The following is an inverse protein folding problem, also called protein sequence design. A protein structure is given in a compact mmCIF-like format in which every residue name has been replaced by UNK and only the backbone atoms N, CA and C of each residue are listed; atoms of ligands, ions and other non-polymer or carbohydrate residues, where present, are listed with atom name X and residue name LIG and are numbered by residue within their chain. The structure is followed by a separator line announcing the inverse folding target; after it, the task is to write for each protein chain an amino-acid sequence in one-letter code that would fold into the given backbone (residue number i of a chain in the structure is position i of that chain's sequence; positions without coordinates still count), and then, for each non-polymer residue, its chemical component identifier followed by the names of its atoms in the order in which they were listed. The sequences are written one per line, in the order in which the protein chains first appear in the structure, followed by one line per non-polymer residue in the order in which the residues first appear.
data_IF_596422185181
#
_entry.id   IF_596422185181
#
_cell.length_a   1.000
_cell.length_b   1.000
_cell.length_c   1.000
_cell.angle_alpha   90.00
_cell.angle_beta   90.00
_cell.angle_gamma   90.00
#
_symmetry.space_group_name_H-M   'P 1'
#
loop_
_entity.id
_entity.type
_entity.pdbx_description
1 polymer ?
#
# COMPACT_ATOMS: atom_id res chain seq x y z
N UNK A 1 17.99 -6.35 24.33
CA UNK A 1 17.96 -5.25 24.09
C UNK A 1 17.90 -4.89 22.53
N UNK A 2 18.69 -6.13 21.15
CA UNK A 2 18.77 -5.88 20.61
C UNK A 2 17.06 -6.19 19.65
N UNK A 3 16.38 -6.80 19.76
CA UNK A 3 15.05 -6.85 19.16
C UNK A 3 14.15 -5.67 19.07
N UNK A 4 14.36 -4.87 20.84
CA UNK A 4 13.71 -3.94 20.91
C UNK A 4 13.87 -2.43 19.85
N UNK A 5 14.93 -2.57 19.38
CA UNK A 5 15.88 -1.09 18.81
C UNK A 5 15.02 -1.56 17.27
N UNK A 6 15.63 -3.10 16.72
CA UNK A 6 14.94 -3.29 15.29
C UNK A 6 13.53 -2.62 14.97
N UNK A 7 13.02 -3.41 16.25
CA UNK A 7 11.27 -2.87 15.89
C UNK A 7 10.94 -1.44 16.45
N UNK A 8 11.31 -0.94 16.76
CA UNK A 8 12.20 0.76 16.79
C UNK A 8 12.24 1.24 15.78
N UNK A 9 13.54 0.60 14.87
CA UNK A 9 13.86 1.34 13.86
C UNK A 9 13.08 0.64 12.73
N UNK A 10 12.04 0.20 12.73
CA UNK A 10 11.10 -0.53 11.74
C UNK A 10 9.79 0.44 11.83
N UNK A 11 9.39 1.12 13.00
CA UNK A 11 8.35 2.33 13.59
C UNK A 11 8.72 3.59 12.60
N UNK A 12 10.32 3.97 12.16
CA UNK A 12 10.59 4.93 11.55
C UNK A 12 11.13 5.09 9.81
N UNK A 13 10.39 4.07 9.36
CA UNK A 13 10.84 3.94 8.21
C UNK A 13 9.48 3.81 7.20
N UNK A 14 8.76 4.93 5.89
CA UNK A 14 8.37 4.60 5.23
C UNK A 14 8.57 3.49 4.47
N UNK A 15 7.61 2.00 4.64
CA UNK A 15 7.09 1.04 4.21
C UNK A 15 6.71 1.38 2.46
N UNK A 16 7.57 0.25 1.46
CA UNK A 16 6.82 0.29 0.10
C UNK A 16 5.71 -1.22 -0.25
N UNK A 17 4.59 -0.59 -0.44
CA UNK A 17 3.80 -1.70 -1.38
C UNK A 17 3.90 -1.31 -2.67
N UNK A 18 3.51 -2.32 -3.41
CA UNK A 18 3.44 -2.66 -4.41
C UNK A 18 1.98 -2.52 -4.80
N UNK A 19 1.35 -1.51 -6.11
CA UNK A 19 -0.61 -1.59 -6.02
C UNK A 19 -1.01 -2.16 -7.38
N UNK A 20 -0.89 -3.02 -8.01
CA UNK A 20 -0.96 -4.44 -9.54
C UNK A 20 -1.68 -5.32 -8.77
N UNK A 21 -1.89 -6.18 -9.29
CA UNK A 21 -2.17 -7.86 -9.35
C UNK A 21 -1.35 -8.28 -10.44
N UNK A 22 -0.75 -7.78 -11.51
CA UNK A 22 0.38 -8.25 -12.57
C UNK A 22 0.91 -8.85 -11.67
N UNK A 23 1.21 -10.28 -11.71
CA UNK A 23 2.56 -11.30 -11.22
C UNK A 23 3.39 -10.98 -11.56
N UNK A 24 3.99 -10.95 -12.91
CA UNK A 24 5.35 -10.77 -12.83
C UNK A 24 5.86 -8.84 -12.94
N UNK A 25 5.36 -7.86 -12.85
CA UNK A 25 5.53 -6.92 -12.02
C UNK A 25 5.66 -7.04 -10.41
N UNK A 26 4.96 -7.93 -10.17
CA UNK A 26 5.33 -8.46 -8.50
C UNK A 26 6.68 -8.77 -8.21
N UNK A 27 6.55 -10.13 -9.09
CA UNK A 27 8.03 -10.39 -9.24
C UNK A 27 9.63 -9.34 -9.19
N UNK A 28 9.37 -8.62 -10.26
CA UNK A 28 10.34 -7.85 -10.62
C UNK A 28 10.34 -6.68 -9.10
N UNK A 29 9.33 -6.54 -8.85
CA UNK A 29 9.94 -5.35 -8.00
C UNK A 29 10.26 -6.28 -6.58
N UNK A 30 9.71 -7.04 -6.28
CA UNK A 30 10.23 -7.88 -5.01
C UNK A 30 11.44 -8.69 -5.27
N UNK A 31 12.42 -8.75 -6.47
CA UNK A 31 13.36 -8.59 -6.97
C UNK A 31 14.35 -7.68 -6.50
N UNK A 32 13.87 -6.54 -6.77
CA UNK A 32 14.37 -5.53 -6.50
C UNK A 32 14.75 -5.24 -4.79
N UNK A 33 14.40 -6.22 -4.04
CA UNK A 33 14.39 -6.12 -2.31
C UNK A 33 13.72 -4.94 -1.88
N UNK A 34 12.34 -3.79 -2.42
CA UNK A 34 12.15 -2.62 -2.26
C UNK A 34 10.83 -2.93 -1.49
N UNK A 35 9.97 -3.83 -2.29
CA UNK A 35 8.63 -3.99 -1.84
C UNK A 35 8.35 -5.13 -0.61
N UNK A 36 7.63 -4.50 0.71
CA UNK A 36 7.13 -5.96 1.92
C UNK A 36 5.58 -6.09 1.99
N UNK A 37 4.79 -5.92 0.72
CA UNK A 37 3.91 -5.81 0.15
C UNK A 37 2.97 -5.68 -1.06
N UNK A 38 1.53 -6.15 -0.96
CA UNK A 38 0.57 -5.79 -2.15
C UNK A 38 -0.75 -5.59 -1.86
N UNK A 39 -0.87 -4.36 -2.43
CA UNK A 39 -2.41 -3.92 -2.63
C UNK A 39 -2.69 -4.05 -4.02
N UNK A 40 -4.07 -4.65 -4.04
CA UNK A 40 -5.14 -4.83 -5.15
C UNK A 40 -6.19 -4.08 -4.88
N UNK A 41 -6.85 -4.44 -6.11
CA UNK A 41 -8.14 -3.82 -6.14
C UNK A 41 -9.42 -4.62 -7.44
N UNK A 42 -10.65 -4.70 -7.36
CA UNK A 42 -11.24 -5.31 -8.44
C UNK A 42 -10.45 -4.57 -10.00
N UNK A 43 -10.65 -3.27 -9.60
CA UNK A 43 -10.54 -2.99 -11.09
C UNK A 43 -8.61 -4.04 -11.57
N UNK A 44 -7.72 -3.68 -10.88
CA UNK A 44 -6.91 -4.31 -11.16
C UNK A 44 -6.73 -5.78 -11.29
N UNK A 45 -7.23 -6.78 -10.36
CA UNK A 45 -7.90 -8.43 -10.65
C UNK A 45 -8.25 -8.40 -11.68
N UNK A 46 -9.64 -7.47 -12.28
CA UNK A 46 -10.30 -7.74 -13.48
C UNK A 46 -9.21 -7.36 -15.02
N UNK A 47 -8.36 -6.44 -14.93
CA UNK A 47 -7.87 -6.65 -15.69
C UNK A 47 -6.36 -8.06 -16.29
N UNK A 48 -6.27 -8.80 -14.75
CA UNK A 48 -5.38 -9.91 -15.51
C UNK A 48 -6.38 -11.02 -16.10
N UNK A 49 -7.72 -11.01 -16.16
CA UNK A 49 -8.34 -11.97 -16.84
C UNK A 49 -8.68 -13.14 -16.05
N UNK A 50 -7.87 -13.58 -15.16
CA UNK A 50 -8.25 -14.42 -13.74
C UNK A 50 -8.87 -14.38 -12.68
N UNK A 51 -8.86 -16.04 -11.94
CA UNK A 51 -9.56 -15.72 -11.37
C UNK A 51 -8.86 -15.29 -9.83
N UNK A 52 -9.40 -14.45 -8.98
CA UNK A 52 -9.36 -13.61 -7.92
C UNK A 52 -8.18 -14.90 -6.80
N UNK A 53 -8.92 -15.97 -6.50
CA UNK A 53 -8.06 -17.22 -5.87
C UNK A 53 -6.66 -17.45 -6.37
N UNK A 54 -6.49 -17.69 -7.32
CA UNK A 54 -5.66 -17.96 -8.39
C UNK A 54 -4.56 -16.86 -8.36
N UNK A 55 -4.74 -15.64 -8.39
CA UNK A 55 -3.96 -14.54 -8.54
C UNK A 55 -3.70 -14.34 -6.98
N UNK A 56 -4.49 -14.49 -6.10
CA UNK A 56 -3.75 -14.50 -4.73
C UNK A 56 -2.85 -15.09 -4.26
N UNK A 57 -2.98 -16.43 -4.70
CA UNK A 57 -1.97 -17.67 -4.19
C UNK A 57 -0.85 -17.45 -4.50
N UNK A 58 -0.82 -17.12 -5.92
CA UNK A 58 0.54 -16.41 -6.51
C UNK A 58 1.08 -15.65 -5.85
N UNK A 59 0.52 -14.40 -6.07
CA UNK A 59 1.24 -13.19 -5.25
C UNK A 59 1.40 -13.52 -3.74
N UNK A 60 0.71 -14.34 -2.96
CA UNK A 60 1.14 -14.67 -1.70
C UNK A 60 2.30 -15.76 -1.41
N UNK A 61 3.06 -16.38 -2.68
CA UNK A 61 3.69 -17.14 -2.86
C UNK A 61 5.29 -16.33 -3.05
N UNK A 62 4.97 -15.24 -3.65
CA UNK A 62 5.97 -13.90 -4.07
C UNK A 62 6.46 -13.60 -3.08
N UNK A 63 5.47 -12.58 -2.22
CA UNK A 63 5.62 -11.43 -0.81
C UNK A 63 5.10 -12.20 -0.04
N UNK A 64 6.40 -12.07 1.16
CA UNK A 64 5.73 -12.59 2.60
C UNK A 64 5.85 -11.20 3.10
N UNK A 65 4.58 -10.45 3.35
CA UNK A 65 4.09 -9.70 3.98
C UNK A 65 2.49 -9.68 3.42
N UNK A 66 2.15 -8.39 4.06
CA UNK A 66 0.32 -8.38 3.85
C UNK A 66 0.02 -7.72 2.66
N UNK A 67 -1.02 -8.31 2.33
CA UNK A 67 -1.87 -8.19 1.01
C UNK A 67 -3.10 -8.15 0.82
N UNK A 68 -3.76 -6.68 0.17
CA UNK A 68 -4.90 -6.26 0.40
C UNK A 68 -5.62 -6.93 -0.57
N UNK A 69 -6.86 -7.96 -0.45
CA UNK A 69 -7.27 -8.01 -1.28
C UNK A 69 -8.95 -7.45 -0.59
N UNK A 70 -9.76 -6.86 -1.93
CA UNK A 70 -10.77 -6.27 -1.57
C UNK A 70 -12.14 -6.87 -1.74
N UNK A 71 -13.14 -7.10 -0.92
CA UNK A 71 -14.82 -7.70 -0.89
C UNK A 71 -15.15 -6.99 -2.49
N UNK A 72 -16.10 -7.99 -2.62
CA UNK A 72 -16.32 -7.63 -4.20
C UNK A 72 -16.73 -6.29 -4.33
N UNK A 73 -16.68 -5.65 -5.56
CA UNK A 73 -17.44 -4.60 -5.56
C UNK A 73 -18.89 -4.35 -6.03
N UNK A 74 -19.72 -5.07 -5.76
CA UNK A 74 -21.56 -5.40 -6.01
C UNK A 74 -21.74 -5.54 -4.69
N UNK A 75 -20.76 -6.02 -3.65
CA UNK A 75 -21.66 -6.40 -1.61
C UNK A 75 -21.51 -5.11 -1.62
N UNK A 76 -22.91 -4.52 -1.08
CA UNK A 76 -22.61 -3.33 -0.41
C UNK A 76 -23.37 -3.40 1.09
N UNK A 77 -24.05 -4.29 1.77
CA UNK A 77 -24.08 -5.11 2.87
C UNK A 77 -22.99 -5.18 4.11
N UNK A 78 -23.16 -4.77 5.52
CA UNK A 78 -22.29 -5.40 5.92
C UNK A 78 -22.23 -6.87 6.35
N UNK A 79 -22.73 -7.69 5.99
CA UNK A 79 -23.20 -9.20 6.30
C UNK A 79 -22.76 -10.09 5.09
N UNK A 80 -22.64 -9.36 3.82
CA UNK A 80 -22.17 -9.88 2.71
C UNK A 80 -20.18 -9.27 3.10
N UNK A 81 -20.23 -8.15 3.14
CA UNK A 81 -18.74 -7.59 3.49
C UNK A 81 -18.18 -8.70 4.35
N UNK A 82 -18.81 -8.74 5.54
CA UNK A 82 -18.10 -9.70 6.31
C UNK A 82 -17.92 -11.21 5.97
N UNK A 83 -18.83 -11.55 5.40
CA UNK A 83 -18.89 -13.07 4.70
C UNK A 83 -17.48 -13.17 3.92
N UNK A 84 -17.29 -12.08 3.30
CA UNK A 84 -16.60 -12.61 1.83
C UNK A 84 -15.13 -11.70 2.45
N UNK A 85 -15.29 -11.04 3.75
CA UNK A 85 -13.83 -10.87 4.59
C UNK A 85 -13.19 -11.98 4.96
N UNK A 86 -14.46 -13.24 5.94
CA UNK A 86 -13.77 -14.16 6.36
C UNK A 86 -13.21 -15.29 4.93
N UNK A 87 -13.86 -15.31 4.05
CA UNK A 87 -13.04 -15.78 2.77
C UNK A 87 -12.44 -15.90 2.71
N UNK A 88 -12.02 -14.37 1.83
CA UNK A 88 -10.26 -13.86 1.79
C UNK A 88 -9.53 -13.82 3.07
N UNK A 89 -9.61 -13.89 4.11
CA UNK A 89 -9.02 -14.26 5.43
C UNK A 89 -8.15 -15.52 5.20
N UNK A 90 -9.30 -16.40 4.68
CA UNK A 90 -8.87 -17.64 5.17
C UNK A 90 -7.96 -18.25 3.65
N UNK A 91 -7.29 -17.12 2.87
CA UNK A 91 -6.70 -17.76 1.75
C UNK A 91 -5.85 -17.92 2.10
N UNK A 92 -4.55 -17.49 3.20
CA UNK A 92 -3.11 -17.06 3.66
C UNK A 92 -3.06 -16.43 4.63
N UNK A 93 -2.36 -16.12 5.72
CA UNK A 93 -2.06 -15.73 7.04
C UNK A 93 -1.22 -13.84 6.90
N UNK A 94 -0.93 -13.68 5.58
CA UNK A 94 -0.61 -12.48 5.30
C UNK A 94 -1.97 -11.78 4.58
N UNK A 95 -3.27 -11.60 4.47
CA UNK A 95 -4.30 -11.60 3.82
C UNK A 95 -4.38 -10.52 4.70
N UNK A 96 -4.68 -9.27 4.15
CA UNK A 96 -5.82 -7.88 4.30
C UNK A 96 -7.04 -8.19 3.90
N UNK A 97 -8.21 -7.97 4.34
CA UNK A 97 -9.50 -7.31 3.99
C UNK A 97 -9.87 -6.45 3.41
N UNK A 98 -9.56 -5.63 2.69
CA UNK A 98 -9.88 -4.49 1.80
C UNK A 98 -11.91 -4.60 1.65
N UNK A 99 -12.10 -3.35 2.31
CA UNK A 99 -13.07 -3.03 2.75
C UNK A 99 -13.17 -1.21 2.12
N UNK A 100 -14.74 -0.87 1.52
CA UNK A 100 -14.82 0.42 0.76
C UNK A 100 -15.69 0.78 2.00
N UNK A 101 -15.20 2.40 2.09
CA UNK A 101 -15.41 3.57 3.33
C UNK A 101 -17.34 4.15 2.90
N UNK A 102 -17.60 2.94 3.93
CA UNK A 102 -18.98 3.32 3.97
C UNK A 102 -19.70 2.91 5.02
N UNK A 103 -21.01 3.36 5.53
CA UNK A 103 -21.24 3.04 6.99
C UNK A 103 -21.15 1.63 6.92
N UNK A 104 -21.68 0.64 6.14
CA UNK A 104 -21.99 -0.76 6.16
C UNK A 104 -20.41 -1.17 6.07
N UNK A 105 -19.54 -0.56 5.40
CA UNK A 105 -18.09 -1.39 5.49
C UNK A 105 -17.48 -0.95 6.87
N UNK A 106 -17.62 0.64 7.61
CA UNK A 106 -17.53 0.37 9.10
C UNK A 106 -17.99 -0.71 10.14
N UNK A 107 -19.28 -1.09 9.28
CA UNK A 107 -19.90 -2.01 10.49
C UNK A 107 -18.96 -3.51 10.37
N UNK A 108 -18.80 -3.80 8.98
CA UNK A 108 -17.91 -5.33 8.69
C UNK A 108 -16.45 -4.90 9.40
N UNK A 109 -15.70 -3.84 9.33
CA UNK A 109 -14.75 -3.41 9.72
C UNK A 109 -14.76 -3.52 11.43
N UNK A 110 -15.61 -3.43 12.12
CA UNK A 110 -15.78 -3.61 13.75
C UNK A 110 -15.88 -5.31 13.68
N UNK A 111 -16.72 -5.87 13.36
CA UNK A 111 -16.73 -7.29 13.27
C UNK A 111 -15.47 -7.87 12.83
N UNK A 112 -14.71 -7.82 12.02
CA UNK A 112 -13.94 -8.30 11.05
C UNK A 112 -12.22 -8.44 12.32
N UNK A 113 -12.01 -6.55 12.56
CA UNK A 113 -11.20 -6.66 13.78
C UNK A 113 -11.47 -7.43 14.77
N UNK A 114 -12.45 -7.24 15.38
CA UNK A 114 -12.59 -8.04 16.84
C UNK A 114 -12.29 -10.00 16.64
N UNK A 115 -12.87 -9.80 15.25
CA UNK A 115 -12.02 -11.35 14.71
C UNK A 115 -10.62 -11.56 14.67
N UNK A 116 -9.75 -10.75 14.61
CA UNK A 116 -8.36 -10.52 14.61
C UNK A 116 -7.94 -10.55 13.25
N UNK A 117 -9.08 -10.51 12.46
CA UNK A 117 -8.61 -10.14 11.06
C UNK A 117 -8.37 -9.12 10.51
N UNK A 118 -7.19 -8.80 9.99
CA UNK A 118 -6.49 -7.04 9.60
C UNK A 118 -7.74 -6.74 8.66
N UNK A 119 -7.67 -5.85 8.31
CA UNK A 119 -8.58 -4.57 7.43
C UNK A 119 -7.99 -3.52 7.22
N UNK A 120 -8.41 -2.96 5.33
CA UNK A 120 -7.74 -1.78 4.88
C UNK A 120 -8.99 -1.75 4.62
N UNK A 121 -9.28 0.20 5.24
CA UNK A 121 -10.10 0.57 4.30
C UNK A 121 -9.95 1.52 3.81
N UNK A 122 -10.44 1.15 2.58
CA UNK A 122 -10.21 1.81 0.74
C UNK A 122 -11.14 3.29 1.11
N UNK A 123 -10.70 3.86 -0.74
CA UNK A 123 -11.75 5.36 -1.12
C UNK A 123 -12.10 6.35 0.22
N UNK A 124 -10.85 6.47 0.50
CA UNK A 124 -10.47 7.84 1.96
C UNK A 124 -10.13 8.75 1.24
N UNK A 125 -11.11 9.76 1.13
CA UNK A 125 -10.77 11.39 0.40
C UNK A 125 -10.82 11.89 1.89
N UNK A 126 -11.14 11.90 2.77
CA UNK A 126 -11.18 12.93 3.90
C UNK A 126 -10.56 12.06 5.38
N UNK A 127 -9.77 12.89 6.17
CA UNK A 127 -8.94 13.05 7.50
C UNK A 127 -10.63 12.29 8.74
N UNK A 128 -11.83 13.17 8.43
CA UNK A 128 -12.71 12.59 9.40
C UNK A 128 -13.41 10.76 8.47
N UNK A 129 -13.21 10.16 7.65
CA UNK A 129 -12.86 9.12 7.31
C UNK A 129 -12.28 8.33 7.96
N UNK A 130 -10.85 8.59 7.35
CA UNK A 130 -9.64 8.27 8.27
C UNK A 130 -9.81 7.60 9.99
N UNK A 131 -10.39 8.52 10.08
CA UNK A 131 -10.31 8.49 11.74
C UNK A 131 -11.67 7.72 12.00
N UNK A 132 -12.76 8.02 11.35
CA UNK A 132 -13.73 6.68 11.70
C UNK A 132 -13.59 5.19 11.35
N UNK A 133 -12.44 5.44 10.37
CA UNK A 133 -12.06 3.93 9.70
C UNK A 133 -11.17 3.18 11.03
N UNK A 134 -10.41 4.12 11.37
CA UNK A 134 -9.11 3.79 12.57
C UNK A 134 -10.16 3.67 14.27
N UNK A 135 -11.15 4.13 14.36
CA UNK A 135 -11.58 3.92 15.49
C UNK A 135 -13.24 3.13 15.01
N UNK A 136 -12.89 2.58 13.94
CA UNK A 136 -13.60 1.11 13.91
C UNK A 136 -12.70 -0.01 14.19
N UNK A 137 -11.93 0.33 14.30
CA UNK A 137 -10.52 -1.21 13.74
C UNK A 137 -9.76 -1.24 13.62
N UNK A 138 -9.72 -0.50 11.86
CA UNK A 138 -9.38 -0.63 10.62
C UNK A 138 -7.84 -0.75 10.92
N UNK A 139 -6.85 -1.75 10.81
CA UNK A 139 -5.17 -1.88 10.78
C UNK A 139 -4.74 -0.97 9.70
N UNK A 140 -5.23 -0.50 8.87
CA UNK A 140 -5.04 0.45 7.82
C UNK A 140 -5.98 1.06 7.23
N UNK A 141 -5.47 2.20 6.50
CA UNK A 141 -6.53 3.23 6.05
C UNK A 141 -5.43 3.49 4.73
N UNK A 142 -6.87 3.40 3.36
CA UNK A 142 -6.05 3.70 2.29
C UNK A 142 -6.30 5.02 1.85
N UNK A 143 -6.12 6.28 2.19
CA UNK A 143 -6.33 7.82 1.71
C UNK A 143 -5.92 7.71 0.15
N UNK A 144 -6.73 8.38 -1.24
CA UNK A 144 -6.34 8.18 -2.50
C UNK A 144 -5.84 9.52 -2.61
N UNK A 145 -4.58 9.91 -2.46
CA UNK A 145 -4.03 11.30 -2.78
C UNK A 145 -4.10 11.98 -4.63
N UNK A 146 -3.91 10.73 -5.21
CA UNK A 146 -3.60 10.88 -6.23
C UNK A 146 -5.04 11.12 -7.40
N UNK A 147 -6.12 10.65 -6.87
CA UNK A 147 -7.67 11.28 -7.21
C UNK A 147 -8.19 12.24 -6.97
N UNK A 148 -7.45 12.71 -5.62
CA UNK A 148 -7.52 14.38 -5.66
C UNK A 148 -7.31 15.31 -6.38
N UNK A 149 -5.69 14.82 -7.00
CA UNK A 149 -4.76 15.81 -7.44
C UNK A 149 -5.46 15.65 -9.14
N UNK A 150 -6.12 14.53 -9.43
CA UNK A 150 -7.37 14.81 -10.79
C UNK A 150 -7.97 15.49 -10.61
N UNK A 151 -8.69 16.19 -9.45
CA UNK A 151 -9.82 17.02 -9.33
C UNK A 151 -8.94 18.36 -8.88
N UNK A 152 -8.04 18.74 -8.97
CA UNK A 152 -7.64 19.85 -8.70
C UNK A 152 -7.40 20.62 -6.88
N UNK A 153 -7.27 19.39 -6.15
CA UNK A 153 -7.25 19.50 -4.88
C UNK A 153 -5.61 19.14 -4.20
N UNK A 154 -5.15 19.74 -3.23
CA UNK A 154 -3.77 18.85 -2.79
C UNK A 154 -4.00 17.62 -2.01
N UNK A 155 -3.73 16.21 -2.82
CA UNK A 155 -3.79 15.33 -2.19
C UNK A 155 -3.27 15.19 -0.98
N UNK A 156 -1.92 15.88 -0.97
CA UNK A 156 -0.90 15.39 0.18
C UNK A 156 -1.60 15.92 1.25
N UNK A 157 -2.08 17.16 1.43
CA UNK A 157 -2.90 17.41 2.47
C UNK A 157 -3.73 16.53 3.15
N UNK A 158 -4.43 15.83 2.76
CA UNK A 158 -5.20 14.89 3.34
C UNK A 158 -4.20 14.03 3.74
N UNK A 159 -3.29 13.46 3.67
CA UNK A 159 -1.96 12.45 4.15
C UNK A 159 -1.51 13.44 5.37
N UNK A 160 -1.37 14.11 5.38
CA UNK A 160 -0.51 15.13 6.81
C UNK A 160 -1.51 15.52 7.50
N UNK A 161 -2.74 15.84 7.12
CA UNK A 161 -3.94 15.79 8.06
C UNK A 161 -4.09 14.48 8.81
N UNK A 162 -4.31 13.48 8.33
CA UNK A 162 -4.24 12.34 8.67
C UNK A 162 -3.05 11.44 9.58
N UNK A 163 -1.72 11.50 9.41
CA UNK A 163 -0.71 11.71 9.79
C UNK A 163 -0.66 12.49 11.29
N UNK A 164 -1.09 13.99 10.95
CA UNK A 164 -1.13 14.71 12.20
C UNK A 164 -2.29 13.79 13.78
N UNK A 165 -3.52 13.78 12.83
CA UNK A 165 -4.58 13.23 13.39
C UNK A 165 -4.22 11.73 14.12
N UNK A 166 -3.49 11.06 13.25
CA UNK A 166 -3.25 9.78 14.11
C UNK A 166 -2.13 9.70 15.11
N UNK A 167 -0.94 10.78 14.83
CA UNK A 167 0.02 11.22 15.87
C UNK A 167 -0.55 12.17 17.36
N UNK A 168 -1.27 12.91 17.13
CA UNK A 168 -2.33 12.95 18.35
C UNK A 168 -2.53 12.36 19.34
N UNK A 169 -3.41 11.52 18.76
CA UNK A 169 -3.69 10.36 19.67
C UNK A 169 -3.62 9.31 19.59
N UNK A 170 -2.27 9.07 19.38
CA UNK A 170 -1.64 7.28 19.43
C UNK A 170 -2.35 6.49 18.72
N UNK A 171 -3.03 6.92 17.12
CA UNK A 171 -3.78 5.59 16.95
C UNK A 171 -2.63 4.43 16.43
N UNK A 172 -2.89 3.97 16.27
CA UNK A 172 -2.12 1.96 15.62
C UNK A 172 -2.39 2.12 14.35
N UNK A 173 -3.27 2.04 13.85
CA UNK A 173 -3.66 2.40 12.39
C UNK A 173 -2.88 2.53 11.00
N UNK A 174 -1.68 2.02 10.62
CA UNK A 174 -1.32 2.97 9.75
C UNK A 174 -1.75 3.36 8.72
N UNK A 175 -0.84 4.22 8.05
CA UNK A 175 -1.92 4.67 6.94
C UNK A 175 -0.90 4.23 5.38
N UNK A 176 -1.91 3.73 4.13
CA UNK A 176 -1.26 3.48 3.51
C UNK A 176 -1.59 4.72 2.04
N UNK A 177 -0.45 5.66 1.70
CA UNK A 177 -1.09 6.32 1.02
C UNK A 177 -0.99 5.86 -0.62
N UNK A 178 -2.54 5.95 -1.08
CA UNK A 178 -2.59 4.84 -2.50
C UNK A 178 -3.22 6.02 -3.42
N UNK A 179 -3.02 5.72 -4.38
CA UNK A 179 -3.35 6.27 -6.23
C UNK A 179 -2.00 7.23 -6.08
N UNK A 180 -0.94 6.69 -6.27
CA UNK A 180 0.42 7.34 -6.13
C UNK A 180 0.31 7.46 -7.94
N UNK A 181 0.89 8.61 -8.38
CA UNK A 181 0.98 8.59 -9.80
C UNK A 181 2.25 8.82 -10.41
N UNK A 182 3.01 9.41 -9.56
CA UNK A 182 4.40 9.83 -9.98
C UNK A 182 5.63 9.65 -8.53
N UNK A 183 7.08 10.19 -8.96
CA UNK A 183 7.96 10.33 -7.58
C UNK A 183 7.82 10.86 -7.04
N UNK A 184 6.87 12.31 -7.52
CA UNK A 184 6.86 12.89 -6.47
C UNK A 184 6.23 12.78 -5.41
N UNK A 185 4.99 12.24 -5.52
CA UNK A 185 4.31 11.62 -4.55
C UNK A 185 4.43 10.62 -3.72
N UNK A 186 5.49 9.88 -3.28
CA UNK A 186 5.95 9.24 -2.66
C UNK A 186 7.08 9.97 -2.06
N UNK A 187 7.72 10.86 -2.63
CA UNK A 187 8.58 11.90 -2.10
C UNK A 187 7.96 12.87 -0.57
N UNK A 188 6.88 13.31 -1.26
CA UNK A 188 5.99 14.13 0.10
C UNK A 188 5.09 13.35 0.73
N UNK A 189 4.82 12.18 0.34
CA UNK A 189 3.87 11.04 1.38
C UNK A 189 5.15 10.94 2.68
N UNK A 190 6.60 10.35 2.27
CA UNK A 190 7.68 10.20 2.87
C UNK A 190 7.59 11.57 3.71
N UNK A 191 7.95 12.30 3.63
CA UNK A 191 7.85 13.91 4.33
C UNK A 191 7.27 14.03 4.76
N UNK A 192 5.79 13.75 4.76
CA UNK A 192 4.81 13.99 5.53
C UNK A 192 4.68 12.66 6.57
N UNK A 193 5.42 11.62 6.52
CA UNK A 193 5.09 11.08 7.70
C UNK A 193 4.32 9.98 7.59
N UNK A 194 4.03 9.13 6.19
CA UNK A 194 3.42 8.18 5.91
C UNK A 194 3.75 7.06 6.15
N UNK A 195 3.21 5.84 7.10
CA UNK A 195 3.50 4.71 7.30
C UNK A 195 4.22 3.78 5.67
N UNK A 196 3.03 3.73 5.12
CA UNK A 196 3.43 2.69 3.72
C UNK A 196 2.83 3.92 2.48
N UNK A 197 3.76 3.44 1.14
CA UNK A 197 3.25 3.81 0.27
C UNK A 197 3.37 2.90 -0.60
N UNK A 198 1.46 2.59 -1.06
CA UNK A 198 1.46 2.08 -2.74
C UNK A 198 1.97 2.21 -3.94
N UNK A 199 2.71 1.28 -4.46
CA UNK A 199 3.30 2.31 -5.77
C UNK A 199 2.88 1.37 -6.81
N UNK A 200 2.54 2.07 -8.00
CA UNK A 200 3.24 0.96 -8.89
C UNK A 200 4.18 0.89 -9.91
N UNK A 201 4.16 -0.25 -10.27
CA UNK A 201 5.28 -0.36 -10.77
C UNK A 201 6.04 0.57 -11.75
N UNK A 202 5.67 0.79 -12.82
CA UNK A 202 6.70 2.23 -13.48
C UNK A 202 6.82 3.10 -12.60
N UNK A 203 6.55 3.74 -12.02
CA UNK A 203 6.42 4.36 -10.73
C UNK A 203 8.24 4.09 -9.59
N UNK A 204 7.98 3.00 -9.36
CA UNK A 204 8.80 2.55 -8.66
C UNK A 204 9.89 2.54 -9.60
N UNK A 205 10.29 1.90 -11.22
CA UNK A 205 11.38 2.14 -11.88
C UNK A 205 11.14 3.56 -12.04
N UNK A 206 10.64 4.74 -12.48
CA UNK A 206 10.96 6.38 -12.49
C UNK A 206 11.83 6.37 -11.72
N UNK A 207 11.48 6.14 -10.26
CA UNK A 207 12.03 6.32 -8.85
C UNK A 207 13.94 6.29 -8.85
N UNK A 208 14.32 5.36 -9.84
CA UNK A 208 15.72 4.88 -10.01
C UNK A 208 16.32 5.65 -11.18
N UNK A 209 15.38 6.48 -12.28
CA UNK A 209 16.32 6.97 -12.85
C UNK A 209 16.64 8.70 -12.82
N UNK A 210 17.34 8.81 -13.09
CA UNK A 210 18.08 10.48 -13.13
C UNK A 210 19.02 10.44 -13.82
N UNK A 211 19.09 11.46 -15.34
CA UNK A 211 20.26 11.97 -15.73
C UNK A 211 21.83 12.21 -15.33
N UNK A 212 21.68 12.51 -14.19
CA UNK A 212 23.32 12.66 -13.29
C UNK A 212 23.71 11.18 -13.13
N UNK A 213 22.54 9.93 -12.35
CA UNK A 213 23.24 9.19 -12.36
C UNK A 213 23.83 8.22 -13.69
N UNK A 214 23.22 8.09 -15.16
CA UNK A 214 23.39 7.41 -16.18
C UNK A 214 25.21 8.39 -16.49
N UNK A 215 24.65 9.72 -16.41
CA UNK A 215 26.12 10.31 -16.46
C UNK A 215 27.05 9.84 -16.00
N UNK A 216 27.06 10.02 -14.68
CA UNK A 216 27.93 9.13 -13.56
C UNK A 216 28.62 7.81 -14.01
N UNK A 217 27.62 7.25 -14.30
CA UNK A 217 27.64 5.36 -14.58
C UNK A 217 28.98 5.78 -15.68
N UNK A 218 28.26 6.43 -16.85
CA UNK A 218 29.42 6.74 -17.79
C UNK A 218 30.68 7.09 -17.87
N UNK A 219 30.47 7.99 -17.01
CA UNK A 219 31.99 8.35 -16.30
C UNK A 219 33.14 7.38 -15.89
N UNK A 220 32.26 7.05 -14.61
CA UNK A 220 33.18 6.24 -14.09
C UNK A 220 33.40 5.05 -15.00
N UNK A 221 32.51 4.31 -15.90
CA UNK A 221 33.15 3.22 -16.99
C UNK A 221 34.64 3.33 -17.86
N UNK A 222 34.16 5.10 -18.22
CA UNK A 222 35.49 5.37 -19.00
C UNK A 222 36.58 5.80 -18.25
N UNK A 223 36.96 6.33 -17.07
CA UNK A 223 37.56 6.57 -16.31
C UNK A 223 38.22 5.22 -15.64
N UNK A 224 37.40 4.25 -15.63
CA UNK A 224 38.10 2.77 -15.47
C UNK A 224 38.59 1.51 -16.52
N UNK A 225 38.20 2.21 -17.91
CA UNK A 225 38.56 1.23 -18.90
C UNK A 225 40.23 1.82 -19.32
N UNK A 226 40.20 3.11 -18.71
CA UNK A 226 41.71 4.04 -19.10
C UNK A 226 42.61 3.67 -18.57
N UNK A 227 42.57 2.75 -17.13
CA UNK A 227 43.15 2.19 -16.13
C UNK A 227 43.59 1.21 -16.40
N UNK A 228 42.39 0.12 -16.32
CA UNK A 228 42.78 -1.12 -16.50
C UNK A 228 42.09 -1.97 -17.60
N UNK A 229 41.81 -1.48 -18.94
CA UNK A 229 40.98 -1.87 -19.80
C UNK A 229 39.89 -2.15 -19.87
N UNK A 230 39.00 -3.18 -20.76
CA UNK A 230 38.13 -3.76 -20.70
C UNK A 230 37.70 -4.73 -19.96
#
# INVERSE_FOLDING_TARGET
MCARAHKEKERYSMKFFIDTANVEDIRKANDMGVICGVTTNPSLIAKEGRDFNEVIKEITSIVDGPISGEVKATTTDAEGMIKEGREIAAIHPNMVVKIPMTVEGLKAVKVLSAEGIKTNVTLIFTANQALLAARAGATYVSPFLGRLDDISTAGIDLIQDIVQIFDNYGLETEIIAASIRNPIHVTDCALAGAHIATVPYNVIVQMTKHPLTDAGIEKFQKDYRAVFGD
#
